data_IF_509655811821
#
_entry.id   IF_509655811821
#
_cell.length_a   1.000
_cell.length_b   1.000
_cell.length_c   1.000
_cell.angle_alpha   90.00
_cell.angle_beta   90.00
_cell.angle_gamma   90.00
#
_symmetry.space_group_name_H-M   'P 1'
#
loop_
_entity.id
_entity.type
_entity.pdbx_description
1 polymer ?
#
# COMPACT_ATOMS: atom_id res chain seq x y z
N UNK A 1 19.96 19.61 59.30
CA UNK A 1 20.71 18.28 59.80
C UNK A 1 19.71 17.77 60.48
N UNK A 2 19.24 16.53 59.86
CA UNK A 2 18.17 15.62 60.67
C UNK A 2 18.19 14.34 59.56
N UNK A 3 19.15 13.41 60.10
CA UNK A 3 19.21 11.81 59.55
C UNK A 3 18.02 11.03 60.10
N UNK A 4 18.09 10.02 59.25
CA UNK A 4 17.54 8.62 59.53
C UNK A 4 16.38 8.24 60.00
N UNK A 5 15.75 6.99 59.82
CA UNK A 5 15.89 5.82 58.95
C UNK A 5 14.60 5.35 58.87
N UNK A 6 14.01 4.15 56.87
CA UNK A 6 13.34 3.89 56.88
C UNK A 6 12.22 3.22 57.94
N UNK A 7 11.58 2.05 57.53
CA UNK A 7 11.10 0.77 57.03
C UNK A 7 10.01 0.32 56.35
N UNK A 8 10.54 -0.42 55.72
CA UNK A 8 10.05 -1.68 54.74
C UNK A 8 8.99 -2.28 55.18
N UNK A 9 7.46 -2.50 54.43
CA UNK A 9 6.64 -3.52 54.21
C UNK A 9 5.38 -3.07 54.47
N UNK A 10 5.10 -3.74 53.11
CA UNK A 10 4.41 -5.15 52.85
C UNK A 10 4.02 -5.24 51.29
N UNK A 11 4.52 -6.59 50.93
CA UNK A 11 4.22 -7.52 49.68
C UNK A 11 2.70 -7.67 49.82
N UNK A 12 2.14 -7.09 48.72
CA UNK A 12 0.71 -7.32 48.10
C UNK A 12 1.02 -8.03 46.78
N UNK A 13 1.37 -10.04 46.95
CA UNK A 13 1.35 -10.48 45.33
C UNK A 13 -0.15 -10.32 45.46
N UNK A 14 -0.54 -9.42 44.37
CA UNK A 14 -1.60 -9.27 43.40
C UNK A 14 -1.22 -10.55 42.03
N UNK A 15 -1.67 -11.67 42.03
CA UNK A 15 -1.64 -12.64 41.11
C UNK A 15 -3.06 -12.18 39.84
N UNK A 16 -2.26 -11.48 39.24
CA UNK A 16 -3.08 -11.07 38.01
C UNK A 16 -2.97 -11.95 36.67
N UNK A 17 -3.95 -13.13 36.70
CA UNK A 17 -4.26 -13.44 35.84
C UNK A 17 -4.50 -13.12 34.36
N UNK A 18 -3.62 -13.36 33.31
CA UNK A 18 -3.38 -12.97 31.91
C UNK A 18 -4.62 -13.73 31.46
N UNK A 19 -5.37 -12.62 30.81
CA UNK A 19 -6.21 -12.82 30.25
C UNK A 19 -5.76 -13.43 28.14
N UNK A 20 -5.36 -14.10 28.27
CA UNK A 20 -4.96 -15.10 26.65
C UNK A 20 -6.08 -14.26 25.65
N UNK A 21 -5.64 -12.94 25.49
CA UNK A 21 -6.49 -12.23 24.73
C UNK A 21 -5.19 -12.46 23.11
N UNK A 22 -5.28 -13.48 22.35
CA UNK A 22 -4.38 -13.76 21.36
C UNK A 22 -4.99 -12.31 19.98
N UNK A 23 -4.82 -11.22 21.09
CA UNK A 23 -4.90 -9.69 20.38
C UNK A 23 -3.55 -9.75 19.34
N UNK A 24 -3.72 -10.39 17.80
CA UNK A 24 -2.43 -9.86 16.99
C UNK A 24 -2.57 -8.01 17.11
N UNK A 25 -1.53 -7.48 17.98
CA UNK A 25 -1.50 -6.12 17.51
C UNK A 25 -1.38 -5.75 15.95
N UNK A 26 -2.38 -5.04 15.20
CA UNK A 26 -2.37 -5.10 14.09
C UNK A 26 -1.22 -4.18 13.91
N UNK A 27 0.10 -3.77 13.65
CA UNK A 27 0.52 -3.14 13.34
C UNK A 27 0.62 -2.05 12.15
N UNK A 28 0.38 -1.02 12.80
CA UNK A 28 -0.13 0.36 11.47
C UNK A 28 0.94 0.41 10.74
N UNK A 29 0.95 -0.48 9.68
CA UNK A 29 2.16 -0.55 9.01
C UNK A 29 2.13 1.12 8.09
N UNK A 30 3.36 2.24 8.22
CA UNK A 30 3.27 3.89 7.70
C UNK A 30 3.79 3.18 6.15
N UNK A 31 2.29 3.50 5.90
CA UNK A 31 2.08 3.32 4.27
C UNK A 31 2.14 4.48 3.96
N UNK A 32 2.93 5.07 2.88
CA UNK A 32 2.88 5.84 2.16
C UNK A 32 2.45 5.50 0.98
N UNK A 33 1.36 6.27 0.12
CA UNK A 33 0.76 6.17 -1.20
C UNK A 33 1.54 7.16 -1.89
N UNK A 34 2.03 6.18 -3.23
CA UNK A 34 2.64 7.32 -4.31
C UNK A 34 1.42 7.03 -5.61
N UNK A 35 0.23 8.03 -5.42
CA UNK A 35 -0.38 7.28 -6.83
C UNK A 35 0.03 8.48 -7.60
N UNK A 36 0.65 9.31 -7.72
CA UNK A 36 1.11 10.27 -9.46
C UNK A 36 2.11 8.99 -9.50
N UNK A 37 2.93 9.05 -8.90
CA UNK A 37 4.12 7.77 -9.59
C UNK A 37 3.74 6.62 -10.23
N UNK A 38 2.02 6.18 -9.69
CA UNK A 38 1.55 4.91 -10.29
C UNK A 38 1.27 5.40 -11.36
N UNK A 39 0.38 6.38 -11.34
CA UNK A 39 -0.35 7.09 -12.67
C UNK A 39 0.94 6.89 -13.76
N UNK A 40 1.60 7.36 -13.32
CA UNK A 40 2.23 8.36 -14.35
C UNK A 40 3.51 7.19 -15.16
N UNK A 41 3.67 6.22 -14.59
CA UNK A 41 4.20 4.82 -14.51
C UNK A 41 3.59 4.19 -15.85
N UNK A 42 2.09 3.95 -15.54
CA UNK A 42 1.23 3.25 -16.13
C UNK A 42 1.25 3.89 -17.33
N UNK A 43 1.04 5.13 -17.02
CA UNK A 43 1.24 6.14 -18.79
C UNK A 43 1.95 5.76 -19.68
N UNK A 44 3.29 5.99 -19.03
CA UNK A 44 4.60 5.57 -19.95
C UNK A 44 5.19 4.61 -20.32
N UNK A 45 4.02 3.34 -19.19
CA UNK A 45 4.58 1.90 -19.54
C UNK A 45 5.84 1.50 -18.64
N UNK A 46 6.26 2.26 -17.85
CA UNK A 46 7.19 2.06 -16.92
C UNK A 46 7.54 1.15 -16.37
N UNK A 47 8.48 0.21 -16.47
CA UNK A 47 8.93 -1.13 -15.46
C UNK A 47 8.98 -0.21 -13.78
N UNK A 48 8.19 -1.32 -13.22
CA UNK A 48 8.11 -1.08 -11.58
C UNK A 48 10.21 -0.94 -10.94
N UNK A 49 10.63 -1.59 -11.59
CA UNK A 49 11.91 -1.55 -11.15
C UNK A 49 12.52 -0.31 -11.54
N UNK A 50 12.20 0.18 -12.42
CA UNK A 50 12.90 1.81 -13.33
C UNK A 50 12.35 2.84 -12.59
N UNK A 51 10.93 2.43 -12.08
CA UNK A 51 10.29 3.89 -11.67
C UNK A 51 10.74 3.59 -10.07
N UNK A 52 10.90 2.95 -9.34
CA UNK A 52 11.76 2.64 -8.25
C UNK A 52 13.39 3.33 -7.94
N UNK A 53 13.97 2.84 -9.00
CA UNK A 53 15.56 3.56 -8.86
C UNK A 53 15.41 5.29 -9.09
N UNK A 54 14.52 5.38 -10.47
CA UNK A 54 14.15 6.63 -10.52
C UNK A 54 13.85 7.61 -9.38
N UNK A 55 12.68 7.37 -8.73
CA UNK A 55 12.32 8.05 -7.86
C UNK A 55 12.94 8.02 -6.32
N UNK A 56 13.78 7.07 -6.20
CA UNK A 56 15.03 6.83 -5.21
C UNK A 56 15.88 7.54 -5.63
N UNK A 57 16.46 7.98 -6.59
CA UNK A 57 17.33 9.25 -7.23
C UNK A 57 16.52 10.67 -6.78
N UNK A 58 15.76 10.66 -7.58
CA UNK A 58 14.72 12.13 -7.09
C UNK A 58 14.46 11.82 -5.76
N UNK A 59 14.80 11.47 -4.83
CA UNK A 59 14.25 11.52 -3.31
C UNK A 59 16.01 11.46 -2.77
N UNK A 60 16.75 11.12 -3.56
CA UNK A 60 18.49 11.07 -2.70
C UNK A 60 18.70 12.63 -3.35
N UNK A 61 18.34 13.02 -4.63
CA UNK A 61 18.71 14.60 -4.87
C UNK A 61 17.82 15.60 -4.18
N UNK A 62 16.80 15.74 -3.80
CA UNK A 62 16.10 16.33 -2.69
C UNK A 62 16.69 16.43 -1.33
N UNK A 63 17.75 15.48 -0.94
CA UNK A 63 17.85 14.76 0.00
C UNK A 63 16.81 15.09 1.38
N UNK A 64 15.51 14.40 0.85
CA UNK A 64 14.67 13.90 1.46
C UNK A 64 15.18 13.41 2.25
N UNK A 65 15.71 12.10 1.85
CA UNK A 65 16.03 10.96 2.67
C UNK A 65 17.22 11.17 3.86
N UNK A 66 17.43 12.35 4.26
CA UNK A 66 18.50 12.59 5.32
C UNK A 66 18.91 12.11 6.72
N UNK A 67 17.53 12.03 6.94
CA UNK A 67 17.12 11.49 8.35
C UNK A 67 16.56 10.46 8.54
N UNK A 68 16.17 9.52 7.56
CA UNK A 68 15.20 8.17 7.56
C UNK A 68 16.31 7.30 6.77
N UNK A 69 17.15 5.95 6.65
CA UNK A 69 17.06 5.06 6.43
C UNK A 69 16.25 4.55 6.24
N UNK A 70 15.10 4.27 6.06
CA UNK A 70 14.16 3.38 5.66
C UNK A 70 13.21 3.99 4.42
N UNK A 71 13.76 5.45 3.70
CA UNK A 71 13.39 5.74 2.80
C UNK A 71 13.41 5.79 1.70
N UNK A 72 13.86 4.53 1.02
CA UNK A 72 14.31 4.05 -0.34
C UNK A 72 13.03 3.54 -0.73
N UNK A 73 12.64 3.89 -1.97
CA UNK A 73 11.66 3.37 -2.33
C UNK A 73 11.96 1.94 -3.56
N UNK A 74 11.90 0.98 -2.89
CA UNK A 74 11.98 -0.09 -3.30
C UNK A 74 10.99 -0.78 -4.30
N UNK A 75 11.25 -1.74 -5.10
CA UNK A 75 10.20 -2.38 -6.20
C UNK A 75 8.75 -2.69 -5.59
N UNK A 76 8.85 -3.42 -4.82
CA UNK A 76 7.28 -3.62 -3.73
C UNK A 76 6.69 -2.22 -3.51
N UNK A 77 7.34 -1.40 -2.53
CA UNK A 77 6.90 0.34 -3.06
C UNK A 77 6.26 0.70 -3.98
N UNK A 78 6.69 0.45 -5.25
CA UNK A 78 5.63 0.84 -6.43
C UNK A 78 4.94 -0.13 -7.35
N UNK A 79 5.30 -1.43 -7.52
CA UNK A 79 3.91 -2.71 -7.34
C UNK A 79 2.85 -2.67 -6.89
N UNK A 80 2.81 -1.98 -5.52
CA UNK A 80 1.72 -1.53 -4.94
C UNK A 80 0.60 -1.04 -5.08
N UNK A 81 1.11 0.54 -5.40
CA UNK A 81 0.24 1.46 -5.68
C UNK A 81 -0.02 1.52 -7.13
N UNK A 82 0.58 0.53 -8.42
CA UNK A 82 0.32 0.21 -9.64
C UNK A 82 -0.37 -0.33 -9.37
N UNK A 83 -0.57 -1.83 -8.65
CA UNK A 83 -2.12 -2.51 -8.71
C UNK A 83 -3.25 -1.93 -8.15
N UNK A 84 -3.50 -1.16 -7.09
CA UNK A 84 -4.34 -0.83 -6.44
C UNK A 84 -5.20 0.37 -7.36
N UNK A 85 -3.94 1.29 -8.23
CA UNK A 85 -4.48 2.25 -9.31
C UNK A 85 -5.44 1.29 -10.58
N UNK A 86 -4.20 0.20 -10.89
CA UNK A 86 -4.71 -0.82 -12.31
C UNK A 86 -6.57 -0.62 -11.11
N UNK A 87 -6.39 -1.46 -10.13
CA UNK A 87 -7.38 -2.67 -9.85
C UNK A 87 -8.83 -1.44 -10.01
N UNK A 88 -8.80 0.30 -9.12
CA UNK A 88 -9.43 0.99 -9.29
C UNK A 88 -9.54 1.55 -10.42
N UNK A 89 -9.08 1.49 -11.59
CA UNK A 89 -9.14 1.61 -12.99
C UNK A 89 -10.70 0.90 -13.22
N UNK A 90 -9.95 -0.39 -13.27
CA UNK A 90 -10.83 -1.37 -13.68
C UNK A 90 -12.56 -1.73 -12.76
N UNK A 91 -12.76 -0.96 -11.52
CA UNK A 91 -13.44 -0.94 -11.04
C UNK A 91 -14.48 -0.03 -12.00
N UNK A 92 -13.52 1.07 -11.85
CA UNK A 92 -14.43 2.87 -12.89
C UNK A 92 -15.01 2.24 -13.14
N UNK A 93 -14.00 1.34 -14.44
CA UNK A 93 -14.23 0.72 -15.96
C UNK A 93 -15.86 -0.31 -16.10
N UNK A 94 -16.13 -0.95 -15.00
CA UNK A 94 -16.90 -1.78 -15.00
C UNK A 94 -18.18 -0.94 -14.32
N UNK A 95 -18.34 0.26 -13.66
CA UNK A 95 -19.30 0.70 -13.07
C UNK A 95 -19.91 1.33 -14.18
N UNK A 96 -18.85 1.89 -14.95
CA UNK A 96 -19.21 3.14 -16.32
C UNK A 96 -19.25 2.52 -17.40
N UNK A 97 -18.97 1.14 -18.01
CA UNK A 97 -19.53 0.02 -18.89
C UNK A 97 -20.96 -0.41 -18.90
N UNK A 98 -22.06 0.02 -19.88
CA UNK A 98 -23.30 -0.56 -19.75
C UNK A 98 -22.53 -2.63 -20.61
N UNK A 99 -22.80 -3.60 -20.26
CA UNK A 99 -23.18 -5.00 -20.85
C UNK A 99 -22.45 -4.77 -22.23
N UNK A 100 -21.31 -4.74 -22.45
CA UNK A 100 -20.47 -5.09 -23.89
C UNK A 100 -21.46 -5.78 -24.55
N UNK A 101 -22.58 -5.13 -25.54
CA UNK A 101 -23.07 -6.22 -26.45
C UNK A 101 -22.46 -7.29 -27.73
N UNK A 102 -21.39 -6.12 -28.13
CA UNK A 102 -20.91 -6.39 -29.41
C UNK A 102 -19.44 -5.12 -29.05
N UNK A 103 -18.39 -5.94 -30.22
CA UNK A 103 -17.39 -4.70 -30.64
C UNK A 103 -17.19 -4.78 -31.87
N UNK A 104 -17.84 -4.22 -32.74
CA UNK A 104 -17.61 -4.08 -33.94
C UNK A 104 -15.93 -3.26 -34.53
N UNK A 105 -15.54 -4.44 -35.51
CA UNK A 105 -13.86 -3.67 -35.72
C UNK A 105 -13.70 -2.99 -37.40
N UNK A 106 -14.68 -3.01 -38.16
CA UNK A 106 -15.19 -2.26 -39.41
C UNK A 106 -16.31 -2.30 -39.74
N UNK A 107 -17.49 -1.68 -39.05
CA UNK A 107 -18.87 -1.48 -38.76
C UNK A 107 -19.83 -2.08 -39.44
N UNK A 108 -19.49 -3.69 -40.06
CA UNK A 108 -19.90 -4.81 -40.13
C UNK A 108 -20.03 -5.49 -39.23
N UNK A 109 -21.61 -5.57 -38.64
CA UNK A 109 -22.26 -6.49 -37.73
C UNK A 109 -22.02 -7.82 -37.56
N UNK A 110 -21.44 -8.28 -38.55
CA UNK A 110 -21.47 -9.80 -38.81
C UNK A 110 -20.32 -11.08 -37.98
N UNK A 111 -20.83 -11.70 -37.10
CA UNK A 111 -19.54 -12.37 -36.03
C UNK A 111 -18.80 -12.00 -35.43
N UNK A 112 -19.35 -10.62 -34.86
CA UNK A 112 -18.09 -10.81 -33.23
C UNK A 112 -18.31 -11.53 -32.14
N UNK A 113 -17.47 -11.69 -31.38
CA UNK A 113 -17.36 -12.31 -30.33
C UNK A 113 -19.11 -12.16 -29.14
N UNK A 114 -19.69 -13.35 -29.23
CA UNK A 114 -20.42 -12.43 -27.84
C UNK A 114 -19.84 -12.90 -26.21
N UNK A 115 -19.55 -11.85 -25.16
CA UNK A 115 -19.33 -12.68 -24.14
C UNK A 115 -19.88 -13.77 -23.20
N UNK A 116 -19.46 -14.60 -23.37
CA UNK A 116 -19.74 -15.89 -22.86
C UNK A 116 -19.40 -15.40 -20.96
N UNK A 117 -20.59 -15.58 -20.35
CA UNK A 117 -20.70 -15.59 -18.64
C UNK A 117 -19.98 -16.44 -18.16
N UNK A 118 -18.94 -16.87 -17.22
CA UNK A 118 -18.34 -17.67 -16.80
C UNK A 118 -18.63 -17.44 -15.39
#
# INVERSE_FOLDING_TARGET
MSLEVENLTEKQEAKSELPSTSGGSRSQQMRLPIPNLARISDQFGILDRSAAALASAVLEYLRLNSKKTSSVIDQSKVRRPHQKYRFDLKSEFQISTPEIRALYFDGRKDKTMCQERI
#
